data_IF_334452000552
#
_entry.id   IF_334452000552
#
_cell.length_a   1.000
_cell.length_b   1.000
_cell.length_c   1.000
_cell.angle_alpha   90.00
_cell.angle_beta   90.00
_cell.angle_gamma   90.00
#
_symmetry.space_group_name_H-M   'P 1'
#
loop_
_entity.id
_entity.type
_entity.pdbx_description
1 polymer ?
#
# COMPACT_ATOMS: atom_id res chain seq x y z
N UNK A 1 -7.98 -10.98 1.81
CA UNK A 1 -8.05 -9.90 1.82
C UNK A 1 -8.62 -8.65 1.58
N UNK A 2 -9.46 -7.94 2.37
CA UNK A 2 -10.28 -6.95 1.28
C UNK A 2 -9.68 -5.39 1.24
N UNK A 3 -9.99 -5.01 0.30
CA UNK A 3 -9.71 -3.54 0.16
C UNK A 3 -9.93 -2.70 1.19
N UNK A 4 -11.13 -3.31 1.83
CA UNK A 4 -11.74 -2.04 2.75
C UNK A 4 -11.77 -2.43 4.25
N UNK A 5 -10.44 -3.65 4.37
CA UNK A 5 -9.91 -4.17 5.84
C UNK A 5 -9.28 -3.23 6.51
N UNK A 6 -10.26 -2.68 8.00
CA UNK A 6 -9.90 -1.78 8.68
C UNK A 6 -8.09 -1.86 9.31
N UNK A 7 -7.57 -3.18 9.26
CA UNK A 7 -6.28 -2.91 9.43
C UNK A 7 -5.22 -2.31 8.26
N UNK A 8 -5.82 -2.65 7.03
CA UNK A 8 -5.18 -1.80 5.81
C UNK A 8 -5.52 -0.74 5.75
N UNK A 9 -6.43 -0.37 6.01
CA UNK A 9 -7.07 1.20 6.42
C UNK A 9 -6.15 2.08 7.25
N UNK A 10 -6.08 1.33 8.26
CA UNK A 10 -5.22 1.95 9.61
C UNK A 10 -3.57 1.88 9.11
N UNK A 11 -3.06 0.87 7.98
CA UNK A 11 -2.26 1.03 7.59
C UNK A 11 -1.71 2.14 6.49
N UNK A 12 -2.54 2.09 5.55
CA UNK A 12 -2.35 3.85 4.89
C UNK A 12 -2.50 4.93 5.49
N UNK A 13 -3.50 4.69 6.79
CA UNK A 13 -3.34 6.16 7.32
C UNK A 13 -2.15 6.65 8.04
N UNK A 14 -1.31 5.32 8.65
CA UNK A 14 -0.38 5.65 9.80
C UNK A 14 1.12 6.15 8.41
N UNK A 15 1.39 5.54 7.19
CA UNK A 15 1.77 5.82 6.33
C UNK A 15 1.89 7.53 6.06
N UNK A 16 0.19 7.78 5.48
CA UNK A 16 -0.05 9.02 5.17
C UNK A 16 0.54 10.27 6.34
N UNK A 17 -0.03 10.19 7.52
CA UNK A 17 0.50 10.58 8.75
C UNK A 17 1.85 10.97 9.13
N UNK A 18 2.42 10.14 8.66
CA UNK A 18 3.88 10.33 8.83
C UNK A 18 4.81 10.71 7.39
N UNK A 19 3.51 11.41 6.17
CA UNK A 19 4.66 11.42 4.87
C UNK A 19 4.97 10.66 4.48
N UNK A 20 5.22 9.35 4.59
CA UNK A 20 5.63 8.46 3.64
C UNK A 20 5.56 8.80 2.41
N UNK A 21 6.48 8.20 1.79
CA UNK A 21 6.15 8.41 -0.30
C UNK A 21 6.57 6.51 -0.43
N UNK A 22 4.99 6.25 -0.81
CA UNK A 22 5.24 4.93 -1.11
C UNK A 22 4.11 4.71 -2.68
N UNK A 23 4.48 3.85 -2.86
CA UNK A 23 3.07 2.98 -4.28
C UNK A 23 3.01 1.78 -4.03
N UNK A 24 1.86 1.38 -3.79
CA UNK A 24 1.31 -0.45 -3.57
C UNK A 24 1.38 -1.18 -4.55
N UNK A 25 2.12 -2.16 -4.85
CA UNK A 25 2.76 -2.96 -6.06
C UNK A 25 2.08 -4.12 -5.52
N UNK A 26 2.61 -5.21 -6.54
CA UNK A 26 2.29 -6.25 -6.99
C UNK A 26 0.46 -6.62 -6.75
N UNK A 27 0.67 -8.23 -6.19
CA UNK A 27 -0.95 -9.06 -6.48
C UNK A 27 -2.34 -8.16 -6.02
N UNK A 28 -1.89 -7.23 -4.86
CA UNK A 28 -3.02 -6.50 -3.91
C UNK A 28 -3.09 -5.74 -4.86
N UNK A 29 -2.01 -4.54 -5.49
CA UNK A 29 -2.45 -3.43 -6.48
C UNK A 29 -3.05 -4.11 -8.20
N UNK A 30 -2.49 -5.38 -8.27
CA UNK A 30 -3.45 -5.98 -9.54
C UNK A 30 -5.29 -6.11 -9.43
N UNK A 31 -5.26 -6.83 -8.19
CA UNK A 31 -6.58 -6.86 -7.50
C UNK A 31 -7.42 -5.68 -7.25
N UNK A 32 -6.95 -4.55 -6.42
CA UNK A 32 -7.61 -3.39 -6.64
C UNK A 32 -8.03 -2.45 -7.80
N UNK A 33 -6.88 -2.62 -8.84
CA UNK A 33 -7.32 -2.39 -10.53
C UNK A 33 -8.10 -3.22 -11.14
N UNK A 34 -8.79 -3.83 -11.10
CA UNK A 34 -9.61 -5.28 -11.61
C UNK A 34 -9.44 -6.38 -12.16
N UNK A 35 -8.50 -6.72 -11.66
CA UNK A 35 -8.11 -8.24 -12.20
C UNK A 35 -7.88 -9.15 -11.18
N UNK A 36 -8.72 -9.82 -11.36
CA UNK A 36 -9.19 -11.17 -10.12
C UNK A 36 -8.02 -11.86 -9.90
N UNK A 37 -6.80 -11.96 -8.99
CA UNK A 37 -5.46 -12.70 -8.25
C UNK A 37 -5.70 -12.55 -7.14
N UNK A 38 -5.68 -14.06 -6.98
CA UNK A 38 -5.39 -14.35 -5.25
C UNK A 38 -3.91 -13.76 -4.94
N UNK A 39 -3.86 -13.22 -3.52
CA UNK A 39 -2.58 -13.12 -2.84
C UNK A 39 -2.82 -12.79 -1.44
N UNK A 40 -2.39 -12.81 -0.65
CA UNK A 40 -2.91 -12.79 1.08
C UNK A 40 -1.44 -11.82 1.68
N UNK A 41 -0.49 -11.50 0.94
CA UNK A 41 0.64 -10.60 0.93
C UNK A 41 0.80 -8.92 0.69
N UNK A 42 0.79 -8.20 0.57
CA UNK A 42 1.13 -6.55 0.22
C UNK A 42 2.60 -6.15 -0.19
N UNK A 43 2.53 -6.41 -1.04
CA UNK A 43 3.70 -5.49 -1.44
C UNK A 43 3.85 -3.79 -1.69
N UNK A 44 4.65 -3.43 -1.23
CA UNK A 44 4.93 -1.65 -1.33
C UNK A 44 6.48 -1.19 -1.97
N UNK A 45 6.61 -0.41 -2.06
CA UNK A 45 7.47 0.04 -2.86
C UNK A 45 7.59 1.80 -2.33
N UNK A 46 8.76 1.66 -1.00
CA UNK A 46 9.18 3.14 -0.31
C UNK A 46 9.90 3.99 -1.46
N UNK A 47 9.56 5.35 -1.49
CA UNK A 47 10.41 6.15 -1.73
C UNK A 47 11.87 6.52 -0.48
N UNK A 48 13.19 6.06 -0.91
CA UNK A 48 14.20 6.44 0.24
C UNK A 48 15.09 7.23 0.13
N UNK A 49 14.93 8.21 -1.27
CA UNK A 49 15.37 9.73 -1.46
C UNK A 49 15.39 10.69 0.00
N UNK A 50 16.66 11.07 0.43
CA UNK A 50 16.14 12.28 1.50
C UNK A 50 15.12 13.38 1.34
N UNK A 51 14.50 13.28 2.69
CA UNK A 51 13.72 14.67 2.97
C UNK A 51 14.53 15.89 2.42
N UNK A 52 13.61 16.57 1.51
CA UNK A 52 14.40 17.31 1.21
C UNK A 52 14.26 18.94 2.55
N UNK A 53 15.34 18.58 3.18
CA UNK A 53 15.45 20.12 4.68
C UNK A 53 15.30 21.49 3.93
#
# INVERSE_FOLDING_TARGET
MDVLDEVLLRFWGSLNNHDVKYIMVGGFATRFHGFNRSTDDLDIWLYDGQASI
#
